data_IF_319561752694
#
_entry.id   IF_319561752694
#
_cell.length_a   1.000
_cell.length_b   1.000
_cell.length_c   1.000
_cell.angle_alpha   90.00
_cell.angle_beta   90.00
_cell.angle_gamma   90.00
#
_symmetry.space_group_name_H-M   'P 1'
#
loop_
_entity.id
_entity.type
_entity.pdbx_description
1 polymer ?
#
# COMPACT_ATOMS: atom_id res chain seq x y z
N UNK A 1 -15.99 -20.87 21.24
CA UNK A 1 -15.19 -19.67 20.60
C UNK A 1 -14.75 -20.84 18.93
N UNK A 2 -15.60 -20.21 18.51
CA UNK A 2 -15.78 -21.19 17.19
C UNK A 2 -14.30 -20.69 16.21
N UNK A 3 -13.55 -21.94 16.12
CA UNK A 3 -12.15 -21.70 15.65
C UNK A 3 -12.50 -21.34 14.32
N UNK A 4 -12.06 -20.16 13.72
CA UNK A 4 -12.19 -19.68 12.38
C UNK A 4 -11.29 -20.34 11.26
N UNK A 5 -10.26 -21.22 11.34
CA UNK A 5 -9.37 -21.24 10.33
C UNK A 5 -9.09 -23.02 10.36
N UNK A 6 -10.45 -23.72 9.88
CA UNK A 6 -10.52 -24.72 9.41
C UNK A 6 -10.74 -25.22 8.04
N UNK A 7 -9.93 -24.11 7.36
CA UNK A 7 -10.33 -24.11 5.80
C UNK A 7 -8.96 -24.58 5.42
N UNK A 8 -9.35 -25.66 4.47
CA UNK A 8 -8.54 -26.77 3.26
C UNK A 8 -7.63 -25.88 3.07
N UNK A 9 -6.34 -25.26 2.74
CA UNK A 9 -5.55 -24.08 2.05
C UNK A 9 -4.99 -24.69 0.55
N UNK A 10 -5.40 -24.45 -0.37
CA UNK A 10 -4.94 -24.74 -1.45
C UNK A 10 -3.27 -24.83 -1.63
N UNK A 11 -2.58 -25.71 -2.01
CA UNK A 11 -1.37 -26.19 -2.39
C UNK A 11 -0.44 -25.28 -3.36
N UNK A 12 -1.28 -24.05 -4.11
CA UNK A 12 -0.82 -23.04 -4.27
C UNK A 12 -1.05 -21.67 -4.11
N UNK A 13 -1.38 -21.83 -2.70
CA UNK A 13 -1.33 -20.58 -2.29
C UNK A 13 0.00 -20.43 -1.52
N UNK A 14 0.80 -19.10 -1.81
CA UNK A 14 1.90 -18.90 -1.28
C UNK A 14 1.64 -18.03 -0.19
N UNK A 15 1.02 -17.36 -0.05
CA UNK A 15 0.71 -16.58 1.32
C UNK A 15 -0.10 -17.06 1.59
N UNK A 16 -0.88 -17.71 2.72
CA UNK A 16 -1.40 -18.47 3.71
C UNK A 16 -2.20 -17.63 4.35
N UNK A 17 -2.29 -16.17 5.12
CA UNK A 17 -2.75 -15.34 5.89
C UNK A 17 -3.25 -14.40 5.16
N UNK A 18 -3.03 -13.76 4.17
CA UNK A 18 -3.51 -13.63 3.32
C UNK A 18 -5.00 -13.82 2.77
N UNK A 19 -4.96 -14.98 1.72
CA UNK A 19 -5.83 -16.20 1.76
C UNK A 19 -7.10 -16.37 2.61
N UNK A 20 -6.72 -17.28 3.98
CA UNK A 20 -7.60 -17.23 4.67
C UNK A 20 -7.93 -16.45 5.22
N UNK A 21 -7.80 -15.12 5.29
CA UNK A 21 -8.59 -13.77 5.87
C UNK A 21 -9.40 -13.37 4.64
N UNK A 22 -9.30 -13.53 3.31
CA UNK A 22 -9.99 -13.40 2.15
C UNK A 22 -10.82 -13.95 1.93
N UNK A 23 -10.60 -15.34 2.46
CA UNK A 23 -11.82 -16.28 2.44
C UNK A 23 -12.92 -16.07 3.52
N UNK A 24 -12.67 -15.64 3.87
CA UNK A 24 -13.75 -15.50 5.41
C UNK A 24 -14.32 -14.10 5.21
N UNK A 25 -13.62 -13.44 4.53
CA UNK A 25 -14.84 -12.12 3.83
C UNK A 25 -15.09 -12.78 2.92
N UNK A 26 -14.89 -13.34 1.83
CA UNK A 26 -15.50 -13.58 1.06
C UNK A 26 -16.93 -14.72 1.29
N UNK A 27 -16.62 -15.53 2.12
CA UNK A 27 -17.82 -16.03 2.94
C UNK A 27 -18.58 -15.62 3.93
N UNK A 28 -18.06 -14.57 4.26
CA UNK A 28 -19.34 -13.32 4.86
C UNK A 28 -20.00 -12.53 4.13
N UNK A 29 -19.75 -12.65 2.32
CA UNK A 29 -20.35 -11.62 1.26
C UNK A 29 -21.02 -12.76 0.50
N UNK A 30 -21.98 -13.92 0.69
CA UNK A 30 -22.53 -14.77 -0.01
C UNK A 30 -24.13 -13.76 -0.84
N UNK A 31 -24.38 -14.39 -2.32
CA UNK A 31 -25.10 -13.80 -2.66
C UNK A 31 -26.48 -14.14 -1.88
N UNK A 32 -27.79 -13.41 -2.08
CA UNK A 32 -29.09 -13.75 -1.41
C UNK A 32 -29.64 -15.08 -2.08
N UNK A 33 -29.82 -16.07 -1.52
CA UNK A 33 -30.54 -16.89 -1.94
C UNK A 33 -31.86 -17.16 -2.51
N UNK A 34 -32.67 -15.85 -2.53
CA UNK A 34 -34.25 -15.27 -2.84
C UNK A 34 -33.17 -14.63 -3.65
N UNK A 35 -32.23 -13.44 -3.76
CA UNK A 35 -32.23 -12.80 -4.56
C UNK A 35 -30.79 -12.53 -5.08
N UNK A 36 -30.22 -13.63 -5.70
CA UNK A 36 -28.69 -13.99 -6.19
C UNK A 36 -27.94 -12.39 -6.57
N UNK A 37 -29.04 -11.54 -7.22
CA UNK A 37 -28.16 -10.61 -7.20
C UNK A 37 -27.66 -8.85 -6.28
N UNK A 38 -28.17 -9.72 -5.10
CA UNK A 38 -27.90 -9.19 -3.76
C UNK A 38 -26.85 -9.92 -2.45
N UNK A 39 -26.24 -9.08 -2.08
CA UNK A 39 -25.36 -9.70 -1.14
C UNK A 39 -26.28 -9.52 0.32
N UNK A 40 -25.96 -11.22 0.92
CA UNK A 40 -26.24 -10.72 2.42
C UNK A 40 -25.95 -10.65 3.68
N UNK A 41 -24.89 -9.85 3.33
CA UNK A 41 -24.16 -9.50 4.46
C UNK A 41 -24.66 -7.78 5.05
N UNK A 42 -25.20 -7.72 6.55
CA UNK A 42 -26.00 -7.31 6.52
C UNK A 42 -25.64 -5.93 6.72
N UNK A 43 -24.04 -5.62 6.67
CA UNK A 43 -23.14 -4.78 6.35
C UNK A 43 -22.74 -3.91 4.86
N UNK A 44 -23.84 -4.72 3.99
CA UNK A 44 -23.79 -4.09 2.54
C UNK A 44 -25.06 -3.61 2.36
N UNK A 45 -25.76 -3.21 3.20
CA UNK A 45 -27.45 -2.84 3.48
C UNK A 45 -28.11 -3.34 1.51
N UNK A 46 -27.78 -5.06 1.51
CA UNK A 46 -28.36 -5.66 0.74
C UNK A 46 -27.88 -4.53 -1.12
N UNK A 47 -26.58 -4.36 -0.99
CA UNK A 47 -25.51 -3.73 -2.56
C UNK A 47 -26.16 -4.76 -3.64
N UNK A 48 -25.50 -4.53 -4.52
CA UNK A 48 -25.71 -5.09 -5.94
C UNK A 48 -24.38 -6.76 -5.46
N UNK A 49 -24.87 -7.74 -5.80
CA UNK A 49 -23.78 -9.21 -5.85
C UNK A 49 -22.82 -9.19 -7.00
N UNK A 50 -22.11 -9.10 -7.09
CA UNK A 50 -20.61 -9.43 -6.35
C UNK A 50 -20.71 -7.56 -5.41
N UNK A 51 -20.60 -7.52 -4.22
CA UNK A 51 -20.65 -6.03 -3.61
C UNK A 51 -18.89 -6.07 -3.70
N UNK A 52 -18.46 -4.62 -3.24
CA UNK A 52 -16.77 -4.16 -3.08
C UNK A 52 -16.21 -5.11 -2.43
N UNK A 53 -16.54 -5.30 -1.05
CA UNK A 53 -16.29 -6.18 -0.74
C UNK A 53 -15.65 -7.53 -0.95
N UNK A 54 -16.44 -8.24 -0.98
CA UNK A 54 -16.92 -9.17 -2.17
C UNK A 54 -15.58 -9.64 -3.48
N UNK A 55 -15.82 -8.50 -4.19
CA UNK A 55 -14.97 -8.92 -5.20
C UNK A 55 -13.10 -8.50 -4.64
N UNK A 56 -12.94 -7.66 -3.75
CA UNK A 56 -11.84 -7.19 -3.12
C UNK A 56 -10.79 -8.75 -2.79
N UNK A 57 -12.09 -9.43 -2.00
CA UNK A 57 -11.65 -10.54 -1.74
C UNK A 57 -11.56 -11.75 -2.37
N UNK A 58 -11.88 -11.59 -3.53
CA UNK A 58 -11.82 -12.45 -4.45
C UNK A 58 -10.37 -12.14 -5.29
N UNK A 59 -10.06 -10.66 -5.45
CA UNK A 59 -8.55 -10.58 -5.69
C UNK A 59 -7.38 -10.69 -4.50
N UNK A 60 -8.09 -10.67 -3.45
CA UNK A 60 -6.83 -11.00 -2.92
C UNK A 60 -6.54 -12.46 -2.98
N UNK A 61 -7.67 -13.04 -2.50
CA UNK A 61 -7.61 -14.79 -3.08
C UNK A 61 -6.70 -15.34 -4.38
N UNK A 62 -6.77 -14.41 -5.11
CA UNK A 62 -5.92 -14.61 -6.07
C UNK A 62 -4.80 -14.69 -5.81
N UNK A 63 -4.46 -12.67 -5.32
CA UNK A 63 -3.04 -12.58 -5.17
C UNK A 63 -2.30 -13.45 -4.01
N UNK A 64 -2.84 -13.48 -3.13
CA UNK A 64 -2.38 -15.12 -2.43
C UNK A 64 -2.11 -15.87 -3.18
N UNK A 65 -1.97 -16.34 -4.05
CA UNK A 65 -1.37 -17.50 -5.23
C UNK A 65 -0.65 -17.33 -6.00
N UNK A 66 -0.42 -16.06 -6.34
CA UNK A 66 0.73 -15.47 -7.11
C UNK A 66 2.64 -15.67 -6.43
N UNK A 67 3.41 -16.50 -7.32
CA UNK A 67 4.23 -16.33 -6.44
C UNK A 67 4.68 -15.15 -5.66
N UNK A 68 5.34 -14.76 -4.58
CA UNK A 68 5.86 -13.56 -4.18
C UNK A 68 7.20 -13.75 -5.04
N UNK A 69 7.31 -12.49 -5.71
CA UNK A 69 8.23 -12.79 -6.84
C UNK A 69 9.34 -11.45 -5.12
N UNK A 70 9.95 -12.44 -4.87
CA UNK A 70 11.30 -11.74 -4.10
C UNK A 70 12.01 -11.23 -4.88
N UNK A 71 12.34 -9.95 -5.01
CA UNK A 71 12.77 -9.18 -5.54
C UNK A 71 13.80 -9.81 -5.76
N UNK A 72 14.46 -10.57 -6.67
CA UNK A 72 15.86 -10.81 -6.50
C UNK A 72 16.57 -9.48 -7.94
N UNK A 73 17.20 -8.52 -7.11
CA UNK A 73 17.36 -7.29 -7.76
C UNK A 73 16.48 -6.11 -7.57
N UNK A 74 17.06 -4.95 -7.22
CA UNK A 74 16.48 -3.60 -7.12
C UNK A 74 16.24 -3.66 -8.67
N UNK A 75 14.91 -3.59 -8.76
CA UNK A 75 14.44 -3.12 -10.41
C UNK A 75 14.84 -1.59 -10.07
N UNK A 76 15.72 -1.06 -10.89
CA UNK A 76 15.72 0.36 -11.43
C UNK A 76 14.84 0.54 -12.20
N UNK A 77 13.71 1.23 -11.65
CA UNK A 77 12.61 1.76 -12.46
C UNK A 77 12.94 3.12 -12.71
N UNK A 78 13.75 4.06 -13.81
CA UNK A 78 13.54 5.06 -14.29
C UNK A 78 12.08 4.94 -14.60
N UNK A 79 11.49 5.75 -13.90
CA UNK A 79 9.56 6.02 -14.13
C UNK A 79 9.95 8.06 -14.28
N UNK A 80 8.62 7.84 -15.48
CA UNK A 80 8.67 9.48 -15.68
C UNK A 80 7.78 10.14 -14.59
N UNK A 81 8.11 10.98 -13.73
CA UNK A 81 7.83 11.46 -12.83
C UNK A 81 6.20 11.70 -12.67
N UNK A 82 5.77 11.83 -13.90
CA UNK A 82 4.43 12.44 -13.37
C UNK A 82 3.08 11.99 -13.75
N UNK A 83 3.09 9.86 -14.50
CA UNK A 83 1.81 9.44 -15.08
C UNK A 83 1.51 8.37 -14.29
N UNK A 84 2.13 7.81 -12.68
CA UNK A 84 1.90 6.85 -12.59
C UNK A 84 1.25 7.18 -11.14
N UNK A 85 1.64 8.37 -10.06
CA UNK A 85 0.83 8.88 -9.09
C UNK A 85 -0.39 8.77 -9.36
N UNK A 86 -1.10 9.26 -10.37
CA UNK A 86 -2.02 9.47 -10.22
C UNK A 86 -3.46 8.34 -10.10
N UNK A 87 -2.37 7.13 -10.09
CA UNK A 87 -3.86 5.57 -10.63
C UNK A 87 -4.09 5.27 -9.53
N UNK A 88 -3.12 5.39 -8.43
CA UNK A 88 -3.47 5.06 -7.13
C UNK A 88 -3.88 5.60 -5.80
N UNK A 89 -4.81 6.33 -6.10
CA UNK A 89 -5.02 7.30 -4.92
C UNK A 89 -6.53 7.17 -4.39
N UNK A 90 -6.25 5.69 -4.19
CA UNK A 90 -7.48 5.48 -3.61
C UNK A 90 -7.72 5.18 -1.83
N UNK A 91 -6.36 4.25 -1.45
CA UNK A 91 -6.64 4.19 -0.15
C UNK A 91 -5.51 4.14 0.65
N UNK A 92 -4.56 5.02 0.59
CA UNK A 92 -3.53 5.63 1.60
C UNK A 92 -3.47 7.13 1.41
N UNK A 93 -3.35 7.75 2.66
CA UNK A 93 -3.60 9.41 2.78
C UNK A 93 -2.09 9.38 1.87
N UNK A 94 -1.86 10.32 0.97
CA UNK A 94 -1.02 10.52 0.13
C UNK A 94 0.14 11.08 1.70
N UNK A 95 1.45 10.52 1.62
CA UNK A 95 2.60 11.19 2.25
C UNK A 95 3.02 12.29 1.63
N UNK A 96 2.74 13.18 2.19
CA UNK A 96 3.08 14.47 1.77
C UNK A 96 4.35 14.39 1.93
N UNK A 97 4.97 14.99 0.56
CA UNK A 97 6.75 15.11 0.16
C UNK A 97 7.03 16.35 1.20
N UNK A 98 7.69 15.72 2.04
CA UNK A 98 8.31 16.41 2.59
C UNK A 98 9.45 17.12 1.73
N UNK A 99 8.59 18.62 1.41
CA UNK A 99 9.79 19.90 0.46
C UNK A 99 11.55 19.60 1.05
N UNK A 100 12.03 18.84 0.45
CA UNK A 100 13.15 19.10 0.21
C UNK A 100 13.87 20.31 0.78
N UNK A 101 14.61 21.16 2.39
CA UNK A 101 14.96 22.22 1.88
C UNK A 101 16.05 22.94 0.86
N UNK A 102 15.49 23.99 0.00
CA UNK A 102 16.32 24.49 -0.69
C UNK A 102 17.47 24.89 -0.62
N UNK A 103 18.87 23.95 -1.07
CA UNK A 103 19.88 24.01 -0.76
C UNK A 103 20.35 25.71 -1.12
N UNK A 104 20.55 26.31 0.03
CA UNK A 104 20.55 27.64 -0.21
C UNK A 104 22.30 27.22 -0.51
N UNK A 105 22.62 28.57 -1.47
CA UNK A 105 24.13 28.83 -1.79
C UNK A 105 25.57 28.74 -0.65
N UNK A 106 26.53 28.45 -0.38
CA UNK A 106 27.23 28.31 0.42
C UNK A 106 27.95 29.63 0.97
N UNK A 107 27.85 29.46 2.27
CA UNK A 107 28.34 30.72 2.74
C UNK A 107 29.72 30.87 2.67
N UNK A 108 30.08 32.30 1.91
CA UNK A 108 31.35 32.83 1.37
C UNK A 108 32.26 32.62 2.19
N UNK A 109 33.40 32.66 2.57
CA UNK A 109 34.55 32.22 3.45
C UNK A 109 34.73 33.80 4.13
N UNK A 110 35.27 34.58 5.12
CA UNK A 110 35.26 35.27 5.55
C UNK A 110 36.16 36.42 5.18
N UNK A 111 36.49 37.26 4.21
CA UNK A 111 37.71 38.12 4.13
C UNK A 111 38.69 38.25 5.60
N UNK A 112 39.66 37.93 5.52
CA UNK A 112 40.38 38.25 6.63
C UNK A 112 40.96 39.69 6.58
N UNK A 113 40.74 40.23 7.41
CA UNK A 113 40.94 41.67 7.65
C UNK A 113 42.19 41.93 8.66
N UNK A 114 43.92 42.19 8.04
CA UNK A 114 44.94 42.07 8.84
C UNK A 114 44.61 42.81 10.03
N UNK A 115 45.03 41.92 11.21
CA UNK A 115 45.46 42.96 12.34
C UNK A 115 46.13 43.92 12.66
N UNK A 116 46.01 45.00 13.07
CA UNK A 116 47.37 45.87 13.31
C UNK A 116 48.35 45.64 14.20
N UNK A 117 49.58 45.89 14.04
CA UNK A 117 50.60 45.39 14.90
C UNK A 117 50.70 45.94 16.35
N UNK A 118 51.15 45.46 17.56
CA UNK A 118 50.98 46.20 18.57
C UNK A 118 52.66 46.81 18.56
N UNK A 119 52.38 48.37 18.84
CA UNK A 119 53.02 49.17 19.51
C UNK A 119 53.68 48.87 20.75
N UNK A 120 54.85 48.49 21.04
CA UNK A 120 55.42 48.55 22.13
C UNK A 120 56.03 49.78 22.54
N UNK A 121 55.60 49.69 24.42
CA UNK A 121 56.43 51.51 25.16
C UNK A 121 55.96 52.46 24.44
#
# INVERSE_FOLDING_TARGET
>A
MSQPHRRAVPRTVTDVLLWLLAADVAAAHLPDPDRPGRCVNLRCTREAYPCPPALDAQHACQAATRPTLLARGRAQVIAPVTAAAARFAGWFPPTRPSTTPSRLPAPQPPHHRPLPSPRAA
#
